data_IF_981592299717
#
_entry.id   IF_981592299717
#
_cell.length_a   1.000
_cell.length_b   1.000
_cell.length_c   1.000
_cell.angle_alpha   90.00
_cell.angle_beta   90.00
_cell.angle_gamma   90.00
#
_symmetry.space_group_name_H-M   'P 1'
#
loop_
_entity.id
_entity.type
_entity.pdbx_description
1 polymer ?
#
# COMPACT_ATOMS: atom_id res chain seq x y z
N UNK A 1 -47.75 6.17 -27.19
CA UNK A 1 -46.91 7.86 -27.69
C UNK A 1 -46.29 7.96 -26.44
N UNK A 2 -44.81 8.09 -26.29
CA UNK A 2 -43.73 7.59 -25.64
C UNK A 2 -43.91 7.92 -24.30
N UNK A 3 -43.01 7.33 -23.10
CA UNK A 3 -42.83 7.56 -22.18
C UNK A 3 -41.10 8.73 -22.19
N UNK A 4 -41.37 9.91 -21.37
CA UNK A 4 -39.80 10.41 -21.45
C UNK A 4 -39.62 10.43 -20.01
N UNK A 5 -38.68 9.32 -19.97
CA UNK A 5 -37.50 9.55 -18.84
C UNK A 5 -36.23 10.32 -19.48
N UNK A 6 -36.16 11.57 -19.09
CA UNK A 6 -35.82 12.60 -19.29
C UNK A 6 -34.44 12.67 -18.13
N UNK A 7 -34.32 11.63 -17.44
CA UNK A 7 -33.08 11.31 -16.70
C UNK A 7 -31.70 11.21 -17.19
N UNK A 8 -31.02 12.11 -17.36
CA UNK A 8 -29.51 12.53 -17.95
C UNK A 8 -28.66 11.33 -16.93
N UNK A 9 -27.85 10.18 -17.66
CA UNK A 9 -27.02 9.33 -17.24
C UNK A 9 -26.17 10.09 -15.89
N UNK A 10 -25.98 9.19 -14.72
CA UNK A 10 -25.66 9.58 -13.72
C UNK A 10 -24.82 9.51 -14.08
N UNK A 11 -23.79 10.58 -14.44
CA UNK A 11 -21.75 10.43 -14.55
C UNK A 11 -21.74 9.83 -13.85
N UNK A 12 -21.21 8.87 -13.76
CA UNK A 12 -19.83 8.14 -12.78
C UNK A 12 -18.89 9.23 -12.52
N UNK A 13 -19.36 9.44 -10.62
CA UNK A 13 -18.47 9.99 -10.24
C UNK A 13 -17.09 9.35 -10.09
N UNK A 14 -16.41 10.53 -10.62
CA UNK A 14 -14.98 9.34 -10.81
C UNK A 14 -14.24 9.09 -9.46
N UNK A 15 -14.89 7.32 -9.35
CA UNK A 15 -14.51 6.88 -8.10
C UNK A 15 -12.73 7.00 -8.12
N UNK A 16 -12.47 7.14 -7.14
CA UNK A 16 -11.08 7.08 -6.57
C UNK A 16 -10.46 6.19 -7.35
N UNK A 17 -9.42 6.19 -7.81
CA UNK A 17 -8.55 5.14 -8.69
C UNK A 17 -8.50 3.92 -7.78
N UNK A 18 -9.15 3.25 -7.50
CA UNK A 18 -9.08 2.18 -6.67
C UNK A 18 -7.73 2.00 -5.78
N UNK A 19 -7.41 1.80 -4.71
CA UNK A 19 -6.03 1.85 -3.88
C UNK A 19 -5.26 1.23 -4.27
N UNK A 20 -3.82 1.25 -5.31
CA UNK A 20 -3.22 0.23 -5.90
C UNK A 20 -2.73 -0.91 -4.58
N UNK A 21 -2.86 -1.85 -5.09
CA UNK A 21 -2.10 -3.07 -4.29
C UNK A 21 -0.89 -2.53 -3.97
N UNK A 22 -0.07 -2.42 -4.23
CA UNK A 22 0.99 -1.68 -3.90
C UNK A 22 0.56 -0.60 -2.44
N UNK A 23 0.15 0.34 -3.01
CA UNK A 23 0.15 1.45 -1.77
C UNK A 23 -0.63 0.75 -0.72
N UNK A 24 -1.55 -0.20 -0.69
CA UNK A 24 -2.18 -1.12 0.23
C UNK A 24 -0.98 -2.27 1.18
N UNK A 25 -0.03 -2.91 0.34
CA UNK A 25 1.23 -3.09 1.02
C UNK A 25 1.81 -2.45 1.83
N UNK A 26 2.20 -0.84 1.03
CA UNK A 26 3.32 0.02 2.11
C UNK A 26 2.39 0.45 3.16
N UNK A 27 0.97 0.84 2.84
CA UNK A 27 0.59 1.23 4.32
C UNK A 27 0.44 0.17 5.57
N UNK A 28 -0.23 -1.14 5.13
CA UNK A 28 0.23 -2.16 6.14
C UNK A 28 0.95 -2.07 6.75
N UNK A 29 2.05 -2.68 5.86
CA UNK A 29 4.01 -2.63 6.29
C UNK A 29 4.36 -1.38 7.47
N UNK A 30 3.45 -0.31 6.73
CA UNK A 30 3.74 1.16 7.78
C UNK A 30 3.00 0.78 9.49
N UNK A 31 1.76 0.14 9.51
CA UNK A 31 1.43 0.01 10.53
C UNK A 31 1.92 -1.44 11.33
N UNK A 32 2.50 -2.52 10.40
CA UNK A 32 3.61 -3.43 11.26
C UNK A 32 4.59 -2.91 11.73
N UNK A 33 5.25 -2.09 11.16
CA UNK A 33 6.82 -1.43 11.56
C UNK A 33 6.14 -0.54 12.73
N UNK A 34 5.39 0.29 12.89
CA UNK A 34 5.17 0.70 14.25
C UNK A 34 4.52 -0.01 15.31
N UNK A 35 3.86 -1.42 14.78
CA UNK A 35 3.47 -2.36 16.40
C UNK A 35 4.84 -2.64 16.70
N UNK A 36 6.04 -2.93 16.12
CA UNK A 36 7.28 -3.88 16.45
C UNK A 36 8.49 -2.81 17.27
N UNK A 37 7.62 -1.52 17.86
CA UNK A 37 8.28 -0.64 18.64
C UNK A 37 8.90 0.61 18.27
N UNK A 38 8.27 1.55 19.13
CA UNK A 38 9.02 2.80 18.27
C UNK A 38 10.28 3.22 18.38
N UNK A 39 11.44 2.71 19.44
CA UNK A 39 13.10 3.06 19.21
C UNK A 39 13.84 1.76 18.81
N UNK A 40 13.95 1.07 18.12
CA UNK A 40 14.27 0.18 17.51
C UNK A 40 14.71 0.27 16.37
N UNK A 41 15.86 0.42 15.47
CA UNK A 41 16.22 0.92 14.30
C UNK A 41 16.05 -0.25 13.53
N UNK A 42 15.42 0.09 12.26
CA UNK A 42 15.03 -0.68 11.27
C UNK A 42 15.77 -1.13 10.12
N UNK A 43 15.83 -2.40 9.98
CA UNK A 43 17.15 -2.54 9.63
C UNK A 43 16.59 -3.18 7.63
N UNK A 44 16.96 -3.65 6.68
CA UNK A 44 16.63 -3.89 5.21
C UNK A 44 15.89 -5.47 5.87
N UNK A 45 16.10 -6.07 6.28
CA UNK A 45 15.56 -7.67 6.86
C UNK A 45 14.31 -6.98 7.65
N UNK A 46 14.15 -6.23 8.83
CA UNK A 46 12.82 -6.06 9.15
C UNK A 46 11.52 -5.51 8.32
N UNK A 47 12.34 -4.53 7.36
CA UNK A 47 11.71 -3.72 6.39
C UNK A 47 10.86 -4.97 5.21
N UNK A 48 11.72 -5.56 4.93
CA UNK A 48 11.50 -6.98 3.72
C UNK A 48 10.21 -7.66 4.34
N UNK A 49 10.63 -8.10 5.63
CA UNK A 49 9.36 -8.64 6.80
C UNK A 49 8.17 -8.03 6.89
N UNK A 50 8.12 -7.03 7.08
CA UNK A 50 7.07 -5.98 7.14
C UNK A 50 6.73 -6.42 6.17
N UNK A 51 7.09 -5.80 5.05
CA UNK A 51 6.44 -5.77 3.73
C UNK A 51 5.90 -7.54 3.29
N UNK A 52 6.46 -8.69 3.38
CA UNK A 52 6.17 -9.73 3.07
C UNK A 52 4.36 -10.30 3.80
N UNK A 53 4.56 -9.68 5.32
CA UNK A 53 3.79 -10.16 6.27
C UNK A 53 2.61 -9.01 5.63
N UNK A 54 1.89 -7.78 5.34
CA UNK A 54 1.65 -6.84 4.58
C UNK A 54 0.97 -7.93 3.50
N UNK A 55 1.49 -8.36 2.27
CA UNK A 55 1.32 -9.02 1.42
C UNK A 55 0.48 -10.43 1.65
N UNK A 56 1.17 -11.22 2.39
CA UNK A 56 0.21 -12.13 2.95
C UNK A 56 -1.28 -11.46 3.78
N UNK A 57 -1.42 -10.25 4.37
CA UNK A 57 -2.72 -10.17 5.12
C UNK A 57 -3.46 -9.29 4.24
N UNK A 58 -2.91 -8.88 2.84
CA UNK A 58 -3.63 -8.40 2.05
C UNK A 58 -3.91 -8.57 1.09
N UNK A 59 -3.24 -9.90 0.76
CA UNK A 59 -3.03 -10.12 -1.03
C UNK A 59 -3.57 -12.04 -1.10
N UNK A 60 -3.77 -12.27 0.19
CA UNK A 60 -3.47 -13.94 0.77
C UNK A 60 -4.73 -14.77 -0.47
N UNK A 61 -5.91 -13.82 -0.65
CA UNK A 61 -7.28 -14.15 -1.81
C UNK A 61 -6.79 -13.94 -2.55
N UNK A 62 -5.53 -13.38 -3.65
CA UNK A 62 -5.25 -12.96 -4.95
C UNK A 62 -4.49 -13.65 -5.90
N UNK A 63 -4.63 -13.85 -6.94
CA UNK A 63 -3.77 -14.57 -7.48
C UNK A 63 -2.18 -14.29 -7.30
N UNK A 64 -1.18 -15.44 -7.01
CA UNK A 64 -0.04 -15.08 -6.64
C UNK A 64 0.81 -14.23 -7.63
N UNK A 65 0.56 -14.14 -9.09
CA UNK A 65 0.96 -13.24 -9.70
C UNK A 65 0.89 -11.89 -9.59
N UNK A 66 -0.28 -11.42 -9.09
CA UNK A 66 -0.90 -10.23 -8.40
C UNK A 66 -0.29 -9.59 -7.35
N UNK A 67 -0.14 -10.87 -6.45
CA UNK A 67 0.58 -10.97 -5.05
C UNK A 67 2.07 -10.25 -5.44
N UNK A 68 2.86 -11.12 -6.12
CA UNK A 68 4.26 -10.89 -6.67
C UNK A 68 4.30 -9.44 -7.33
N UNK A 69 3.48 -9.17 -8.03
CA UNK A 69 3.51 -7.95 -8.89
C UNK A 69 3.63 -7.01 -8.19
N UNK A 70 2.48 -6.95 -6.93
CA UNK A 70 1.97 -5.86 -6.08
C UNK A 70 3.51 -5.80 -5.05
N UNK A 71 3.82 -6.53 -4.42
CA UNK A 71 5.44 -6.46 -3.79
C UNK A 71 6.30 -5.82 -4.41
N UNK A 72 6.83 -6.53 -5.94
CA UNK A 72 7.54 -6.06 -6.53
C UNK A 72 7.29 -4.42 -6.49
N UNK A 73 6.38 -4.34 -6.99
CA UNK A 73 6.39 -2.28 -6.98
C UNK A 73 6.10 -1.87 -5.78
N UNK A 74 5.47 -2.18 -4.36
CA UNK A 74 5.40 -1.80 -3.31
C UNK A 74 7.16 -1.52 -3.18
N UNK A 75 7.99 -2.91 -3.52
CA UNK A 75 9.48 -2.63 -2.90
C UNK A 75 10.68 -1.74 -3.69
N UNK A 76 10.24 -1.55 -5.09
CA UNK A 76 10.46 -0.68 -6.15
C UNK A 76 10.22 0.45 -5.72
N UNK A 77 9.34 1.19 -5.02
CA UNK A 77 8.91 2.42 -5.05
C UNK A 77 9.48 2.84 -3.32
N UNK A 78 10.05 1.96 -2.78
CA UNK A 78 10.70 2.60 -1.01
C UNK A 78 11.97 3.11 -1.51
N UNK A 79 12.21 4.65 -0.75
CA UNK A 79 13.81 5.09 -1.17
C UNK A 79 14.86 4.36 -0.78
N UNK A 80 15.58 4.13 -1.22
CA UNK A 80 17.08 3.92 -0.31
C UNK A 80 17.31 4.36 0.96
N UNK A 81 18.05 3.85 1.85
CA UNK A 81 18.54 4.62 3.32
C UNK A 81 18.09 4.28 3.93
N UNK A 82 17.11 2.83 4.27
CA UNK A 82 16.31 2.14 6.00
C UNK A 82 17.33 2.41 6.65
N UNK A 83 18.68 1.92 6.65
CA UNK A 83 19.74 2.13 7.83
C UNK A 83 19.41 3.12 8.80
N UNK A 84 19.18 2.63 9.76
CA UNK A 84 19.43 3.66 10.57
C UNK A 84 18.10 4.89 11.02
N UNK A 85 16.86 4.63 10.51
CA UNK A 85 15.53 4.53 10.58
C UNK A 85 14.88 4.22 11.60
N UNK A 86 14.23 5.08 12.76
CA UNK A 86 13.18 4.27 13.50
C UNK A 86 12.16 3.60 12.84
N UNK A 87 11.20 3.12 13.80
CA UNK A 87 10.20 2.30 12.77
C UNK A 87 9.10 3.41 12.41
N UNK A 88 9.23 4.47 13.56
CA UNK A 88 8.25 5.64 13.30
C UNK A 88 8.78 6.32 11.88
N UNK A 89 10.13 6.54 11.84
CA UNK A 89 10.26 7.11 10.88
C UNK A 89 10.12 6.59 8.87
N UNK A 90 10.60 5.41 9.17
CA UNK A 90 10.08 4.25 8.18
C UNK A 90 8.95 4.27 7.62
N UNK A 91 7.66 4.12 8.61
CA UNK A 91 6.42 4.05 8.77
C UNK A 91 5.75 5.50 7.54
N UNK A 92 6.76 6.61 8.44
CA UNK A 92 6.07 7.45 8.26
C UNK A 92 6.58 7.85 6.17
N UNK A 93 7.54 7.06 5.71
CA UNK A 93 7.94 7.17 4.27
C UNK A 93 7.31 6.03 3.75
N UNK A 94 6.72 5.26 4.72
CA UNK A 94 6.56 4.24 3.46
C UNK A 94 4.79 4.51 3.54
N UNK A 95 4.15 5.54 4.74
CA UNK A 95 2.76 6.34 4.22
C UNK A 95 2.69 7.62 3.31
N UNK A 96 3.77 7.74 2.89
CA UNK A 96 3.93 9.25 1.92
C UNK A 96 4.66 8.49 0.09
N UNK A 97 5.13 6.93 0.43
CA UNK A 97 5.60 6.25 -0.22
C UNK A 97 3.76 6.07 -1.02
N UNK A 98 3.23 5.43 -0.53
CA UNK A 98 2.01 4.55 -0.84
C UNK A 98 0.84 5.80 -1.02
N UNK A 99 0.96 7.27 -0.80
CA UNK A 99 -0.11 8.11 -1.30
C UNK A 99 0.70 8.67 -2.73
N UNK A 100 1.68 8.58 -3.12
CA UNK A 100 2.38 8.58 -4.56
C UNK A 100 1.60 7.27 -5.23
N UNK A 101 1.46 6.55 -4.81
CA UNK A 101 1.16 5.12 -5.67
C UNK A 101 -0.21 5.25 -5.56
N UNK A 102 -1.36 5.34 -5.04
CA UNK A 102 -2.64 5.49 -4.92
C UNK A 102 -3.01 6.77 -5.57
#
# INVERSE_FOLDING_TARGET
MPERTDQPPEQPTPALPAPSYAAQVLTTAAAELERMGRTSLVTEGALRRAITVAVATRLHQLPTTVADEAARRAWAAIPPGVDGNTGRVQAAVLRGTARRLG
#
